data_IF_697090555502
#
_entry.id   IF_697090555502
#
_cell.length_a   1.000
_cell.length_b   1.000
_cell.length_c   1.000
_cell.angle_alpha   90.00
_cell.angle_beta   90.00
_cell.angle_gamma   90.00
#
_symmetry.space_group_name_H-M   'P 1'
#
loop_
_entity.id
_entity.type
_entity.pdbx_description
1 polymer ?
#
# COMPACT_ATOMS: atom_id res chain seq x y z
N UNK A 1 19.37 1.99 21.54
CA UNK A 1 18.73 3.68 21.57
C UNK A 1 16.85 3.75 22.16
N UNK A 2 16.22 4.40 23.44
CA UNK A 2 15.36 4.39 23.54
C UNK A 2 14.44 5.03 22.08
N UNK A 3 13.03 3.92 21.92
CA UNK A 3 11.84 4.72 20.94
C UNK A 3 11.84 6.16 21.47
N UNK A 4 11.88 7.17 20.91
CA UNK A 4 11.54 8.51 21.55
C UNK A 4 9.94 8.87 20.20
N UNK A 5 8.94 8.98 21.41
CA UNK A 5 7.74 9.18 20.84
C UNK A 5 7.39 10.92 21.23
N UNK A 6 7.62 11.05 20.24
CA UNK A 6 6.87 12.47 20.07
C UNK A 6 5.40 12.18 19.86
N UNK A 7 4.80 13.05 20.45
CA UNK A 7 3.04 13.07 20.62
C UNK A 7 3.00 14.56 20.10
N UNK A 8 2.38 15.07 19.07
CA UNK A 8 1.89 15.97 18.40
C UNK A 8 0.59 15.34 17.87
N UNK A 9 -0.60 15.51 18.97
CA UNK A 9 -1.82 16.21 18.07
C UNK A 9 -2.03 14.38 17.93
N UNK A 10 -2.41 13.40 19.06
CA UNK A 10 -2.45 12.33 18.34
C UNK A 10 -1.69 11.29 17.20
N UNK A 11 -0.90 11.83 16.62
CA UNK A 11 0.05 11.45 15.44
C UNK A 11 1.44 10.63 16.56
N UNK A 12 2.17 10.23 16.44
CA UNK A 12 3.26 9.61 17.11
C UNK A 12 4.43 8.69 15.47
N UNK A 13 5.73 9.82 15.98
CA UNK A 13 6.95 9.17 15.29
C UNK A 13 7.63 8.78 16.02
N UNK A 14 8.44 7.30 15.27
CA UNK A 14 9.00 6.56 16.04
C UNK A 14 10.14 6.95 15.60
N UNK A 15 11.22 7.79 16.35
CA UNK A 15 13.15 7.94 15.21
C UNK A 15 13.42 6.33 16.35
N UNK A 16 14.41 6.14 15.62
CA UNK A 16 14.81 4.57 15.03
C UNK A 16 16.80 4.72 14.62
N UNK A 17 17.48 3.92 14.44
CA UNK A 17 18.75 3.65 14.03
C UNK A 17 17.82 2.84 12.13
N UNK A 18 18.39 3.52 11.11
CA UNK A 18 18.29 3.04 9.58
C UNK A 18 18.12 1.80 9.57
N UNK A 19 17.26 0.67 9.43
CA UNK A 19 17.38 -0.39 9.21
C UNK A 19 16.82 -0.94 7.59
N UNK A 20 16.51 -0.24 7.38
CA UNK A 20 15.88 -0.69 5.90
C UNK A 20 14.35 -0.10 6.19
N UNK A 21 13.57 -0.41 4.92
CA UNK A 21 11.94 -0.22 4.42
C UNK A 21 11.44 -1.30 5.35
N UNK A 22 11.29 -2.21 5.36
CA UNK A 22 11.05 -3.21 6.27
C UNK A 22 11.05 -3.19 7.93
N UNK A 23 12.40 -3.22 7.55
CA UNK A 23 12.54 -2.87 9.30
C UNK A 23 11.35 -1.74 10.22
N UNK A 24 11.53 -0.65 9.24
CA UNK A 24 10.78 0.61 9.60
C UNK A 24 9.41 0.53 9.64
N UNK A 25 8.56 -0.56 8.68
CA UNK A 25 7.45 -1.04 8.78
C UNK A 25 6.99 -1.78 9.56
N UNK A 26 8.24 -2.88 9.79
CA UNK A 26 7.53 -3.95 11.19
C UNK A 26 7.75 -3.14 12.59
N UNK A 27 9.03 -2.20 12.74
CA UNK A 27 8.45 -1.37 13.89
C UNK A 27 6.99 -0.57 14.13
N UNK A 28 6.63 0.32 12.84
CA UNK A 28 5.65 0.73 13.04
C UNK A 28 3.99 0.08 13.38
N UNK A 29 4.43 -1.31 12.51
CA UNK A 29 2.96 -1.89 12.43
C UNK A 29 2.89 -2.56 14.18
N UNK A 30 4.27 -3.02 15.01
CA UNK A 30 4.44 -3.31 16.32
C UNK A 30 4.53 -2.55 17.23
N UNK A 31 4.21 -0.70 17.03
CA UNK A 31 4.11 -0.16 17.78
C UNK A 31 2.59 0.82 17.68
N UNK A 32 2.07 0.10 16.70
CA UNK A 32 0.42 0.39 16.45
C UNK A 32 -0.42 -0.45 17.40
N UNK A 33 -1.60 0.87 17.79
CA UNK A 33 -2.59 -0.26 18.52
C UNK A 33 -3.83 -0.13 17.87
N UNK A 34 -4.03 0.37 16.35
CA UNK A 34 -5.56 0.30 15.37
C UNK A 34 -5.09 -1.28 14.64
N UNK A 35 -6.66 -1.48 14.26
CA UNK A 35 -6.88 -2.70 13.33
C UNK A 35 -6.13 -2.74 11.70
N UNK A 36 -5.98 -1.85 11.42
CA UNK A 36 -5.62 -1.54 10.22
C UNK A 36 -4.17 -1.13 10.16
N UNK A 37 -3.02 -1.25 9.46
CA UNK A 37 -1.48 -0.79 9.02
C UNK A 37 -2.15 -0.27 7.68
N UNK A 38 -1.25 1.03 7.45
CA UNK A 38 -1.10 1.48 5.99
C UNK A 38 0.24 2.17 5.20
N UNK A 39 1.19 1.06 4.39
CA UNK A 39 2.19 1.47 4.22
C UNK A 39 1.72 2.00 2.93
N UNK A 40 2.80 3.32 2.94
CA UNK A 40 3.36 4.87 2.54
C UNK A 40 4.56 4.89 1.86
N UNK A 41 4.90 5.39 0.65
CA UNK A 41 6.12 5.87 0.39
C UNK A 41 6.28 7.18 0.55
N UNK A 42 7.25 7.99 0.80
CA UNK A 42 7.41 8.98 1.46
C UNK A 42 7.59 10.01 0.40
N UNK A 43 7.28 9.69 -0.82
CA UNK A 43 7.68 10.39 -1.93
C UNK A 43 6.14 10.26 -2.51
N UNK A 44 4.72 9.58 -2.08
CA UNK A 44 3.47 9.26 -2.50
C UNK A 44 2.64 10.60 -1.63
N UNK A 45 2.35 10.52 -3.20
CA UNK A 45 0.84 11.93 -2.94
C UNK A 45 -0.60 11.45 -2.71
N UNK A 46 -1.14 11.65 -1.59
CA UNK A 46 -2.53 10.59 -1.54
C UNK A 46 -3.36 12.02 -1.48
N UNK A 47 -4.77 11.48 -2.22
CA UNK A 47 -5.69 12.12 -3.06
C UNK A 47 -6.85 12.02 -1.43
N UNK A 48 -7.38 13.24 -1.52
CA UNK A 48 -7.95 13.57 -0.14
C UNK A 48 -9.25 12.52 0.11
N UNK A 49 -9.32 11.71 -0.62
CA UNK A 49 -10.50 10.65 -0.42
C UNK A 49 -9.78 9.40 -0.45
N UNK A 50 -8.50 8.90 -0.71
CA UNK A 50 -8.18 7.73 -1.02
C UNK A 50 -8.01 6.93 0.39
N UNK A 51 -7.82 6.82 1.25
CA UNK A 51 -7.90 6.23 2.24
C UNK A 51 -9.38 5.74 2.79
N UNK A 52 -10.41 6.76 2.76
CA UNK A 52 -11.37 6.39 2.92
C UNK A 52 -11.80 5.24 1.74
N UNK A 53 -11.43 5.46 1.00
CA UNK A 53 -12.16 4.24 -0.22
C UNK A 53 -10.97 3.09 0.09
N UNK A 54 -9.73 3.33 0.32
CA UNK A 54 -9.19 1.64 0.56
C UNK A 54 -10.21 1.06 1.97
N UNK A 55 -10.57 1.59 3.16
CA UNK A 55 -11.27 1.09 4.17
C UNK A 55 -12.50 0.58 3.66
N UNK A 56 -13.35 1.04 3.15
CA UNK A 56 -14.49 0.58 2.71
C UNK A 56 -14.51 -0.67 2.53
N UNK A 57 -13.52 -1.78 1.52
CA UNK A 57 -13.94 -3.24 1.35
C UNK A 57 -14.03 -3.91 2.84
N UNK A 58 -12.45 -3.42 4.12
CA UNK A 58 -12.86 -4.05 5.54
C UNK A 58 -14.10 -3.73 6.34
N UNK A 59 -14.52 -2.87 6.06
CA UNK A 59 -15.92 -2.90 6.60
C UNK A 59 -16.98 -3.50 6.00
N UNK A 60 -16.94 -3.47 4.88
CA UNK A 60 -17.89 -4.54 4.03
C UNK A 60 -18.38 -5.54 4.48
N UNK A 61 -16.55 -6.63 4.30
CA UNK A 61 -16.18 -7.80 4.47
C UNK A 61 -15.08 -8.20 5.21
N UNK A 62 -15.18 -8.81 6.21
CA UNK A 62 -14.34 -9.49 7.27
C UNK A 62 -13.28 -9.92 7.29
N UNK A 63 -13.36 -11.00 6.25
CA UNK A 63 -12.43 -11.50 5.44
C UNK A 63 -11.13 -10.97 4.78
N UNK A 64 -11.42 -9.42 4.04
CA UNK A 64 -10.53 -8.74 3.57
C UNK A 64 -9.08 -8.94 4.35
N UNK A 65 -8.14 -8.75 4.17
CA UNK A 65 -6.95 -9.05 4.71
C UNK A 65 -5.77 -7.68 4.27
N UNK A 66 -6.10 -7.40 2.97
CA UNK A 66 -5.19 -6.71 2.06
C UNK A 66 -6.07 -5.92 1.11
N UNK A 67 -5.61 -4.47 0.98
CA UNK A 67 -6.41 -3.59 -0.04
C UNK A 67 -5.22 -2.75 -0.55
N UNK A 68 -4.80 -2.64 -2.04
CA UNK A 68 -3.92 -2.18 -2.64
C UNK A 68 -5.30 -0.61 -3.14
N UNK A 69 -4.24 0.36 -3.01
CA UNK A 69 -4.41 1.65 -4.41
C UNK A 69 -4.22 2.01 -5.38
N UNK A 70 -4.67 2.30 -6.56
CA UNK A 70 -4.12 2.71 -7.77
C UNK A 70 -3.03 3.52 -7.54
N UNK A 71 -1.82 3.59 -8.26
CA UNK A 71 -0.74 4.60 -8.50
C UNK A 71 -0.90 4.63 -9.70
N UNK A 72 -0.93 6.61 -9.36
CA UNK A 72 -0.50 6.92 -10.89
C UNK A 72 0.54 7.74 -10.82
N UNK A 73 1.06 8.22 -11.96
CA UNK A 73 2.56 9.32 -12.23
C UNK A 73 2.01 11.14 -12.10
N UNK A 74 2.51 11.22 -11.23
CA UNK A 74 2.59 12.65 -10.71
C UNK A 74 3.07 13.74 -12.18
N UNK A 75 4.28 13.02 -12.89
CA UNK A 75 4.45 13.76 -13.77
C UNK A 75 3.77 14.68 -14.91
N UNK A 76 4.24 16.15 -14.97
CA UNK A 76 3.36 16.58 -15.38
C UNK A 76 1.88 17.02 -14.92
N UNK A 77 1.18 16.86 -13.71
CA UNK A 77 0.38 17.32 -13.04
C UNK A 77 0.61 18.80 -12.58
N UNK A 78 -0.14 19.28 -12.20
CA UNK A 78 0.22 20.61 -11.66
C UNK A 78 -0.04 20.27 -9.75
N UNK A 79 0.76 20.46 -8.86
CA UNK A 79 0.98 20.34 -7.33
C UNK A 79 1.09 21.45 -7.04
N UNK A 80 0.06 21.74 -5.84
CA UNK A 80 -0.11 22.62 -5.00
C UNK A 80 -0.34 22.24 -3.50
N UNK A 81 0.67 22.92 -2.67
CA UNK A 81 0.22 22.50 -1.52
C UNK A 81 0.29 21.08 -1.12
N UNK A 82 0.95 19.91 -1.38
CA UNK A 82 0.93 18.57 -1.57
C UNK A 82 -0.11 18.10 -1.84
N UNK A 83 -0.98 18.38 -2.93
CA UNK A 83 -2.15 18.36 -3.49
C UNK A 83 -2.36 18.29 -4.70
N UNK A 84 -2.60 17.34 -5.56
CA UNK A 84 -3.13 17.40 -7.72
C UNK A 84 -4.14 18.48 -7.29
N UNK A 85 -3.76 19.44 -8.25
CA UNK A 85 -5.30 20.40 -8.52
C UNK A 85 -5.37 19.98 -9.97
N UNK A 86 -4.40 19.86 -10.94
CA UNK A 86 -4.80 19.67 -11.92
C UNK A 86 -4.17 18.34 -12.72
N UNK A 87 -4.59 17.50 -13.35
CA UNK A 87 -3.72 16.13 -14.03
C UNK A 87 -3.46 16.48 -15.09
N UNK A 88 -2.12 16.38 -15.52
CA UNK A 88 -1.75 16.52 -17.21
C UNK A 88 -0.57 15.38 -17.64
N UNK A 89 -0.27 15.81 -18.29
CA UNK A 89 0.63 14.50 -18.97
C UNK A 89 1.73 15.47 -19.56
N UNK A 90 2.91 14.64 -18.94
CA UNK A 90 4.47 14.88 -18.74
C UNK A 90 4.97 15.36 -20.42
N UNK A 91 5.28 16.24 -20.50
CA UNK A 91 6.18 16.97 -21.62
C UNK A 91 7.45 15.97 -22.19
N UNK A 92 7.78 15.16 -21.58
CA UNK A 92 8.90 14.01 -22.17
C UNK A 92 8.09 13.13 -22.81
N UNK A 93 8.34 12.37 -23.95
CA UNK A 93 8.14 10.79 -23.86
C UNK A 93 8.74 9.82 -23.61
N UNK A 94 9.76 9.76 -22.81
CA UNK A 94 10.19 8.87 -21.97
C UNK A 94 8.97 8.85 -20.95
N UNK A 95 8.29 9.54 -19.75
CA UNK A 95 7.73 10.02 -18.97
C UNK A 95 6.32 9.43 -19.49
N UNK A 96 5.46 9.59 -20.41
CA UNK A 96 4.10 9.65 -21.64
C UNK A 96 4.33 7.65 -21.60
N UNK A 97 5.32 7.19 -22.26
CA UNK A 97 5.31 5.75 -21.58
C UNK A 97 5.22 5.47 -20.82
N UNK A 98 5.94 5.91 -19.61
CA UNK A 98 5.66 5.19 -17.91
C UNK A 98 4.69 5.63 -17.72
N UNK A 99 3.71 6.48 -18.02
CA UNK A 99 2.29 6.62 -17.65
C UNK A 99 1.51 5.30 -18.22
N UNK A 100 1.53 5.47 -19.69
CA UNK A 100 1.05 4.13 -20.53
C UNK A 100 1.16 3.27 -19.28
N UNK A 101 2.55 2.52 -18.77
CA UNK A 101 3.02 1.16 -18.48
C UNK A 101 2.09 1.39 -17.21
N UNK A 102 1.93 2.28 -16.18
CA UNK A 102 1.88 2.31 -15.34
C UNK A 102 0.10 2.29 -15.36
N UNK A 103 -0.48 2.62 -16.03
CA UNK A 103 -2.45 2.46 -16.71
C UNK A 103 -2.60 1.44 -17.03
N UNK A 104 -1.60 0.60 -17.67
CA UNK A 104 -1.85 -0.78 -18.29
C UNK A 104 -1.65 -1.57 -17.05
N UNK A 105 -0.49 -1.37 -15.82
CA UNK A 105 -0.26 -2.21 -14.98
C UNK A 105 -1.02 -2.36 -14.18
N UNK A 106 -1.91 -1.18 -13.53
CA UNK A 106 -2.64 -1.13 -12.67
C UNK A 106 -3.89 -1.29 -12.76
N UNK A 107 -4.53 -0.44 -13.79
CA UNK A 107 -6.02 -0.66 -14.67
C UNK A 107 -6.31 -2.07 -15.43
N UNK A 108 -5.53 -3.22 -16.66
CA UNK A 108 -5.76 -3.40 -17.26
C UNK A 108 -5.14 -4.64 -16.18
N UNK A 109 -4.28 -4.82 -15.77
CA UNK A 109 -3.46 -5.97 -15.21
C UNK A 109 -4.21 -6.49 -14.09
N UNK A 110 -3.92 -5.73 -13.23
CA UNK A 110 -4.34 -6.00 -11.58
C UNK A 110 -5.68 -5.95 -11.72
N UNK A 111 -6.50 -5.78 -12.01
CA UNK A 111 -8.27 -5.59 -12.39
C UNK A 111 -8.82 -6.65 -12.77
N UNK A 112 -7.88 -7.45 -13.99
CA UNK A 112 -8.00 -8.10 -14.58
C UNK A 112 -8.05 -9.60 -13.83
N UNK A 113 -6.58 -9.64 -13.00
CA UNK A 113 -6.25 -11.05 -11.89
C UNK A 113 -6.90 -10.90 -10.90
N UNK A 114 -7.64 -9.35 -10.69
CA UNK A 114 -8.78 -9.45 -9.22
C UNK A 114 -10.08 -10.54 -9.52
N UNK A 115 -10.15 -10.21 -10.39
CA UNK A 115 -11.50 -10.77 -10.77
C UNK A 115 -11.13 -12.33 -10.97
N UNK A 116 -9.69 -12.73 -11.15
CA UNK A 116 -9.58 -14.17 -11.45
C UNK A 116 -8.95 -14.76 -10.01
N UNK A 117 -9.00 -14.31 -9.05
CA UNK A 117 -8.87 -14.48 -7.69
C UNK A 117 -7.35 -14.49 -8.01
N UNK A 118 -6.43 -13.72 -8.76
CA UNK A 118 -5.19 -13.85 -9.17
C UNK A 118 -4.04 -12.39 -8.43
N UNK A 119 -4.61 -11.75 -7.59
CA UNK A 119 -4.04 -10.52 -7.32
C UNK A 119 -2.96 -11.15 -6.63
N UNK A 120 -1.55 -10.80 -7.00
CA UNK A 120 -0.45 -11.04 -5.74
C UNK A 120 0.50 -9.86 -6.12
N UNK A 121 0.00 -9.01 -6.18
CA UNK A 121 1.28 -7.06 -6.03
C UNK A 121 0.17 -6.38 -5.16
N UNK A 122 -0.12 -5.91 -3.93
CA UNK A 122 -0.66 -4.97 -3.62
C UNK A 122 1.36 -3.75 -3.73
N UNK A 123 1.22 -2.72 -4.65
CA UNK A 123 2.50 -2.07 -4.37
C UNK A 123 2.66 -1.50 -3.53
N UNK A 124 4.29 -1.48 -2.46
CA UNK A 124 4.88 -0.87 -1.92
C UNK A 124 4.29 0.76 -1.49
N UNK A 125 4.27 1.35 -2.43
CA UNK A 125 3.89 2.36 -2.41
C UNK A 125 2.38 3.18 -1.62
N UNK A 126 1.34 1.86 -1.81
CA UNK A 126 -0.04 2.70 -1.23
C UNK A 126 -0.73 1.02 -0.45
N UNK A 127 -0.77 0.84 0.23
CA UNK A 127 -1.53 -0.26 0.60
C UNK A 127 -2.10 -0.59 2.20
N UNK A 128 -3.22 -0.98 2.10
CA UNK A 128 -3.65 -0.79 4.11
C UNK A 128 -3.94 -2.37 3.74
N UNK A 129 -3.67 -2.87 4.84
CA UNK A 129 -3.69 -4.01 6.03
C UNK A 129 -4.74 -4.08 7.16
N UNK A 130 -5.06 -5.37 6.83
CA UNK A 130 -5.00 -5.92 8.42
C UNK A 130 -4.06 -5.90 9.80
N UNK A 131 -3.71 -5.67 10.66
CA UNK A 131 -2.81 -5.49 11.13
C UNK A 131 -2.71 -6.69 11.78
N UNK A 132 -3.51 -7.67 12.21
CA UNK A 132 -3.65 -9.05 12.92
C UNK A 132 -2.84 -10.22 11.81
N UNK A 133 -3.61 -9.69 10.33
CA UNK A 133 -3.10 -10.58 9.57
C UNK A 133 -1.62 -10.62 8.66
N UNK A 134 -1.02 -9.08 9.03
CA UNK A 134 0.66 -8.94 9.03
C UNK A 134 1.08 -9.55 9.82
N UNK A 135 1.12 -9.39 11.04
CA UNK A 135 1.63 -9.76 12.39
C UNK A 135 1.54 -11.36 12.34
N UNK A 136 0.49 -11.84 11.95
CA UNK A 136 0.71 -13.39 11.91
C UNK A 136 1.55 -14.01 10.59
N UNK A 137 1.41 -13.24 9.36
CA UNK A 137 2.69 -13.46 8.39
C UNK A 137 3.65 -13.32 9.15
N UNK A 138 3.97 -12.32 10.25
CA UNK A 138 5.69 -12.30 10.70
C UNK A 138 5.99 -10.70 10.41
N UNK A 139 5.27 -9.87 9.25
CA UNK A 139 5.60 -8.90 9.09
C UNK A 139 6.59 -8.70 7.96
N UNK A 140 6.82 -7.58 7.42
CA UNK A 140 7.57 -7.59 6.59
C UNK A 140 9.44 -8.28 6.36
N UNK A 141 9.56 -8.92 5.15
CA UNK A 141 11.08 -10.07 5.56
C UNK A 141 11.96 -8.83 5.32
N UNK A 142 13.03 -9.06 5.56
CA UNK A 142 14.49 -8.10 5.73
C UNK A 142 15.19 -7.85 4.43
N UNK A 143 15.17 -9.80 4.16
CA UNK A 143 15.91 -9.97 2.96
C UNK A 143 15.46 -9.97 1.52
N UNK A 144 14.00 -9.34 1.59
CA UNK A 144 13.55 -9.53 0.15
C UNK A 144 13.94 -7.81 -0.47
N UNK A 145 13.90 -8.34 -1.86
CA UNK A 145 14.26 -7.59 -2.83
C UNK A 145 12.76 -6.75 -3.27
N UNK A 146 11.46 -7.81 -2.96
CA UNK A 146 9.97 -6.86 -3.22
C UNK A 146 9.67 -7.29 -2.17
N UNK A 147 9.47 -6.82 -0.91
CA UNK A 147 9.29 -7.17 0.52
C UNK A 147 7.72 -6.90 0.14
N UNK A 148 7.32 -6.35 -0.33
CA UNK A 148 5.70 -5.97 -0.51
C UNK A 148 5.04 -7.37 -0.99
N UNK A 149 5.09 -7.52 -1.99
CA UNK A 149 5.14 -8.57 -2.94
C UNK A 149 5.26 -9.69 -2.19
N UNK A 150 6.46 -9.95 -1.02
CA UNK A 150 6.43 -11.33 -0.60
C UNK A 150 5.57 -11.45 0.78
N UNK A 151 5.01 -10.39 1.23
CA UNK A 151 4.24 -9.96 2.16
C UNK A 151 2.90 -10.70 1.63
N UNK A 152 3.07 -10.11 0.45
CA UNK A 152 0.98 -10.12 -0.19
C UNK A 152 1.16 -11.90 -0.75
N UNK A 153 2.07 -12.65 -0.82
CA UNK A 153 2.06 -13.92 -1.13
C UNK A 153 1.92 -14.58 -0.05
N UNK A 154 2.74 -14.06 1.14
CA UNK A 154 2.69 -15.04 2.42
C UNK A 154 1.26 -14.62 2.81
N UNK A 155 0.43 -13.89 3.36
CA UNK A 155 -0.57 -13.26 3.64
C UNK A 155 -1.42 -14.23 3.12
N UNK A 156 -1.90 -14.68 1.21
CA UNK A 156 -2.30 -15.16 0.46
C UNK A 156 -2.47 -16.44 0.63
N UNK A 157 -1.15 -17.69 0.89
CA UNK A 157 -0.89 -18.66 1.68
C UNK A 157 -1.94 -18.86 2.94
N UNK A 158 -2.35 -17.80 3.90
CA UNK A 158 -2.76 -18.17 5.06
C UNK A 158 -4.56 -18.00 4.63
N UNK A 159 -4.61 -17.31 3.69
CA UNK A 159 -5.92 -17.31 3.94
C UNK A 159 -6.42 -18.66 3.13
N UNK A 160 -7.92 -19.21 2.95
CA UNK A 160 -8.14 -20.28 2.53
C UNK A 160 -8.59 -19.64 0.84
N UNK A 161 -7.97 -21.00 0.09
CA UNK A 161 -8.06 -21.32 -1.31
C UNK A 161 -9.24 -20.52 -1.90
N UNK A 162 -10.52 -20.51 -1.32
CA UNK A 162 -12.20 -20.15 -1.22
C UNK A 162 -12.31 -18.74 -1.39
N UNK A 163 -11.28 -17.98 -0.33
CA UNK A 163 -11.43 -16.84 0.17
C UNK A 163 -10.27 -15.71 -0.25
N UNK A 164 -9.27 -16.31 -1.42
CA UNK A 164 -8.22 -15.99 -1.70
C UNK A 164 -8.46 -14.87 -2.57
N UNK A 165 -9.96 -14.87 -3.27
CA UNK A 165 -9.75 -13.87 -4.33
C UNK A 165 -10.63 -12.94 -3.86
N UNK A 166 -11.28 -12.68 -2.57
CA UNK A 166 -11.94 -11.33 -1.70
C UNK A 166 -11.26 -10.64 -0.84
N UNK A 167 -10.50 -11.98 -0.17
CA UNK A 167 -9.44 -11.65 1.35
C UNK A 167 -8.56 -10.09 0.54
N UNK A 168 -7.77 -10.27 -0.92
CA UNK A 168 -7.04 -9.72 -1.26
C UNK A 168 -7.12 -8.52 -2.20
N UNK A 169 -7.88 -7.34 -2.64
CA UNK A 169 -8.53 -6.70 -3.59
C UNK A 169 -7.49 -5.66 -3.58
N UNK A 170 -7.84 -5.05 -5.26
CA UNK A 170 -7.41 -3.76 -5.41
C UNK A 170 -8.68 -2.81 -6.41
N UNK A 171 -8.77 -1.60 -5.80
CA UNK A 171 -8.94 -0.25 -6.07
C UNK A 171 -9.13 0.31 -6.96
N UNK A 172 -9.51 0.89 -8.13
CA UNK A 172 -9.28 1.18 -9.59
C UNK A 172 -9.00 3.09 -8.77
#
# INVERSE_FOLDING_TARGET
HPLRLESANSDRVIDKENGGKADALNCAINASRFPLVCAIDADTLILPDALLRLVRPFLSDVDVVAVGGTICLANGCKIEKGTVVEMGLPSSWIARFQVVEYLRAFLVGRLGWDRMGGNLIISGAFGLFRRSAVTAAGGYAHDSVGEDMELVARLRHQVPQWLQGRAICHLP
#
